data_IF_330563420557
#
_entry.id   IF_330563420557
#
_cell.length_a   1.000
_cell.length_b   1.000
_cell.length_c   1.000
_cell.angle_alpha   90.00
_cell.angle_beta   90.00
_cell.angle_gamma   90.00
#
_symmetry.space_group_name_H-M   'P 1'
#
loop_
_entity.id
_entity.type
_entity.pdbx_description
1 polymer ?
#
# COMPACT_ATOMS: atom_id res chain seq x y z
N UNK A 1 8.39 -31.56 -21.61
CA UNK A 1 7.67 -31.19 -20.16
C UNK A 1 8.52 -30.62 -18.78
N UNK A 2 8.76 -29.73 -18.02
CA UNK A 2 8.79 -30.16 -17.01
C UNK A 2 9.36 -28.28 -16.68
N UNK A 3 8.46 -27.53 -16.45
CA UNK A 3 8.88 -26.11 -16.19
C UNK A 3 9.44 -25.95 -13.96
N UNK A 4 10.38 -26.01 -13.78
CA UNK A 4 10.82 -25.48 -12.61
C UNK A 4 10.66 -23.74 -12.56
N UNK A 5 9.78 -24.03 -11.95
CA UNK A 5 8.97 -22.38 -11.43
C UNK A 5 10.35 -21.94 -10.04
N UNK A 6 11.45 -21.01 -10.17
CA UNK A 6 12.01 -20.60 -9.41
C UNK A 6 11.27 -19.14 -9.29
N UNK A 7 10.75 -19.68 -7.95
CA UNK A 7 10.21 -18.52 -6.94
C UNK A 7 11.41 -18.02 -6.28
N UNK A 8 11.73 -16.18 -6.52
CA UNK A 8 12.70 -15.28 -6.02
C UNK A 8 11.98 -15.36 -4.27
N UNK A 9 12.76 -15.98 -3.76
CA UNK A 9 13.64 -15.82 -2.21
C UNK A 9 14.29 -15.10 -2.16
N UNK A 10 14.22 -14.17 -1.28
CA UNK A 10 15.58 -13.51 -0.65
C UNK A 10 15.51 -12.16 -0.68
N UNK A 11 15.71 -12.16 0.98
CA UNK A 11 15.48 -11.05 1.28
C UNK A 11 16.23 -9.59 1.33
N UNK A 12 16.11 -8.44 1.66
CA UNK A 12 16.86 -6.82 1.05
C UNK A 12 15.99 -6.24 1.21
N UNK A 13 16.18 -4.77 1.45
CA UNK A 13 15.21 -3.34 2.39
C UNK A 13 14.73 -3.43 0.28
N UNK A 14 14.44 -3.84 -0.33
CA UNK A 14 13.89 -3.41 -1.37
C UNK A 14 13.87 -4.64 -2.18
N UNK A 15 13.41 -6.03 -1.53
CA UNK A 15 12.80 -7.22 -1.99
C UNK A 15 11.20 -7.32 -2.49
N UNK A 16 10.84 -7.24 -3.57
CA UNK A 16 9.25 -7.07 -3.71
C UNK A 16 9.19 -5.40 -4.71
N UNK A 17 9.83 -4.36 -4.51
CA UNK A 17 9.51 -3.42 -4.95
C UNK A 17 9.73 -2.96 -6.36
N UNK A 18 8.49 -3.20 -6.88
CA UNK A 18 8.36 -2.66 -8.35
C UNK A 18 7.72 -1.32 -8.97
N UNK A 19 8.07 -1.15 -10.08
CA UNK A 19 7.18 -0.21 -10.42
C UNK A 19 6.00 -0.65 -10.85
N UNK A 20 4.98 0.22 -10.40
CA UNK A 20 3.26 0.20 -10.81
C UNK A 20 3.14 -0.39 -11.90
N UNK A 21 3.70 0.11 -13.07
CA UNK A 21 3.14 -0.25 -14.41
C UNK A 21 3.79 -1.79 -15.07
N UNK A 22 4.88 -1.89 -14.52
CA UNK A 22 5.71 -2.99 -14.98
C UNK A 22 5.04 -4.16 -14.16
N UNK A 23 4.60 -4.03 -12.94
CA UNK A 23 4.07 -4.98 -12.37
C UNK A 23 2.61 -5.44 -12.96
N UNK A 24 2.02 -4.49 -13.10
CA UNK A 24 0.47 -4.74 -13.16
C UNK A 24 0.50 -5.22 -14.74
N UNK A 25 1.72 -4.60 -15.91
CA UNK A 25 1.73 -5.36 -17.13
C UNK A 25 1.91 -6.78 -17.31
N UNK A 26 3.17 -7.05 -16.25
CA UNK A 26 3.65 -8.50 -15.97
C UNK A 26 2.61 -9.27 -15.43
N UNK A 27 1.65 -8.86 -14.17
CA UNK A 27 0.49 -9.62 -13.86
C UNK A 27 -0.53 -9.71 -14.93
N UNK A 28 -0.69 -8.75 -15.71
CA UNK A 28 -2.09 -9.56 -17.03
C UNK A 28 -1.07 -10.59 -17.77
N UNK A 29 -0.04 -10.33 -18.54
CA UNK A 29 0.47 -11.33 -19.41
C UNK A 29 0.31 -12.60 -18.34
N UNK A 30 0.47 -13.11 -16.80
CA UNK A 30 0.39 -13.81 -16.44
C UNK A 30 -0.82 -14.84 -16.29
N UNK A 31 -2.07 -13.97 -16.03
CA UNK A 31 -3.39 -14.18 -16.54
C UNK A 31 -3.79 -15.17 -17.88
N UNK A 32 -5.22 -15.81 -17.46
CA UNK A 32 -6.04 -15.93 -19.32
C UNK A 32 -6.17 -14.64 -19.82
N UNK A 33 -6.28 -14.85 -21.16
CA UNK A 33 -6.54 -13.38 -21.98
C UNK A 33 -7.92 -13.17 -21.63
N UNK A 34 -8.53 -13.82 -21.32
CA UNK A 34 -10.22 -13.61 -20.53
C UNK A 34 -10.13 -12.59 -19.72
N UNK A 35 -9.43 -12.57 -18.80
CA UNK A 35 -9.14 -12.09 -17.39
C UNK A 35 -7.94 -10.54 -17.62
N UNK A 36 -7.53 -10.52 -18.69
CA UNK A 36 -6.35 -9.19 -18.46
C UNK A 36 -7.01 -8.31 -18.78
N UNK A 37 -8.20 -7.58 -19.07
CA UNK A 37 -8.97 -6.25 -19.11
C UNK A 37 -9.40 -6.01 -17.54
N UNK A 38 -9.38 -7.07 -16.87
CA UNK A 38 -9.84 -6.68 -14.82
C UNK A 38 -8.83 -6.67 -14.47
N UNK A 39 -7.72 -6.86 -15.04
CA UNK A 39 -6.43 -6.69 -14.07
C UNK A 39 -6.01 -5.09 -13.83
N UNK A 40 -5.93 -4.56 -12.94
CA UNK A 40 -5.60 -3.61 -12.54
C UNK A 40 -5.28 -2.99 -11.08
N UNK A 41 -4.48 -1.68 -10.88
CA UNK A 41 -4.11 -1.88 -9.61
C UNK A 41 -4.92 -1.43 -8.38
N UNK A 42 -6.21 -1.14 -8.70
CA UNK A 42 -7.20 -1.25 -7.68
C UNK A 42 -7.30 -2.29 -6.94
N UNK A 43 -7.10 -3.64 -7.97
CA UNK A 43 -7.39 -5.04 -7.15
C UNK A 43 -5.88 -5.79 -6.32
N UNK A 44 -5.46 -4.47 -5.97
CA UNK A 44 -3.85 -4.97 -5.16
C UNK A 44 -4.28 -3.89 -3.90
N UNK A 45 -5.72 -3.55 -3.43
CA UNK A 45 -5.93 -2.54 -2.51
C UNK A 45 -5.99 -3.86 -1.07
N UNK A 46 -5.13 -3.02 -0.08
CA UNK A 46 -5.00 -3.80 0.95
C UNK A 46 -4.03 -5.52 0.60
N UNK A 47 -3.61 -5.52 -0.17
CA UNK A 47 -2.73 -7.01 -0.62
C UNK A 47 -1.50 -6.35 -0.78
N UNK A 48 -1.18 -5.14 -1.43
CA UNK A 48 0.32 -4.35 -2.14
C UNK A 48 -0.01 -2.59 -1.68
N UNK A 49 0.92 -2.29 -0.89
CA UNK A 49 1.24 -0.85 -0.43
C UNK A 49 1.67 -0.14 -2.26
N UNK A 50 0.63 0.57 -2.73
CA UNK A 50 0.98 1.52 -4.16
C UNK A 50 0.98 2.57 -3.18
N UNK A 51 2.51 3.11 -3.58
CA UNK A 51 3.30 4.67 -3.30
C UNK A 51 3.58 5.43 -4.13
N UNK A 52 2.62 6.20 -3.89
CA UNK A 52 2.82 7.65 -5.32
C UNK A 52 3.71 8.51 -5.26
N UNK A 53 4.54 8.58 -4.26
CA UNK A 53 5.53 9.45 -3.54
C UNK A 53 6.58 10.03 -4.10
N UNK A 54 7.09 9.14 -4.75
CA UNK A 54 8.39 9.57 -5.85
C UNK A 54 8.16 10.75 -6.80
N UNK A 55 8.35 11.84 -6.26
CA UNK A 55 7.45 13.30 -6.85
C UNK A 55 7.77 13.30 -8.55
N UNK A 56 6.75 14.55 -8.63
CA UNK A 56 6.42 14.34 -10.42
C UNK A 56 4.89 13.65 -11.00
N UNK A 57 4.26 14.56 -11.15
CA UNK A 57 2.71 14.33 -11.88
C UNK A 57 2.94 12.77 -12.02
N UNK A 58 1.67 12.22 -11.99
CA UNK A 58 1.06 11.37 -12.96
C UNK A 58 1.26 9.91 -11.77
N UNK A 59 0.36 8.77 -12.23
CA UNK A 59 0.57 7.40 -11.71
C UNK A 59 2.34 6.78 -12.08
N UNK A 60 2.48 7.26 -13.31
CA UNK A 60 3.67 6.81 -13.94
C UNK A 60 4.90 6.49 -12.70
N UNK A 61 5.08 7.22 -12.07
CA UNK A 61 6.57 7.05 -10.98
C UNK A 61 5.62 6.50 -9.72
N UNK A 62 4.87 5.67 -9.56
CA UNK A 62 3.93 5.00 -8.77
C UNK A 62 4.97 3.86 -8.27
N UNK A 63 5.08 3.40 -7.17
CA UNK A 63 5.71 1.76 -6.70
C UNK A 63 4.93 0.84 -6.01
N UNK A 64 4.95 -0.17 -6.10
CA UNK A 64 4.32 -1.30 -5.39
C UNK A 64 5.20 -2.29 -4.61
N UNK A 65 4.75 -2.75 -3.35
CA UNK A 65 5.46 -3.79 -2.46
C UNK A 65 4.71 -4.76 -1.79
N UNK A 66 4.59 -5.58 -1.87
CA UNK A 66 4.04 -6.47 -0.96
C UNK A 66 3.18 -5.83 0.69
N UNK A 67 2.58 -5.67 0.89
CA UNK A 67 2.24 -4.96 2.17
C UNK A 67 0.60 -5.83 2.51
N UNK A 68 0.43 -7.13 3.30
CA UNK A 68 -1.10 -7.33 3.28
C UNK A 68 -1.57 -6.71 4.31
N UNK A 69 -3.00 -6.36 4.47
CA UNK A 69 -3.44 -5.82 5.95
C UNK A 69 -4.04 -6.96 6.29
N UNK A 70 -4.15 -8.05 6.13
CA UNK A 70 -4.82 -9.31 7.35
C UNK A 70 -3.68 -10.04 8.01
N UNK A 71 -2.12 -9.24 7.92
CA UNK A 71 -0.97 -9.66 8.51
C UNK A 71 -0.60 -8.81 8.89
N UNK A 72 -1.22 -7.58 8.88
CA UNK A 72 -1.09 -6.49 10.55
C UNK A 72 -1.91 -6.21 12.41
N UNK A 73 -1.12 -6.34 13.22
CA UNK A 73 -1.73 -6.12 14.08
C UNK A 73 -3.06 -6.00 13.96
N UNK A 74 -3.67 -6.50 15.48
CA UNK A 74 -5.39 -6.27 15.65
C UNK A 74 -5.36 -5.14 16.48
N UNK A 75 -4.22 -4.57 17.26
CA UNK A 75 -4.28 -3.58 17.90
C UNK A 75 -4.34 -2.45 17.51
N UNK A 76 -5.02 -1.26 17.36
CA UNK A 76 -4.88 0.19 16.89
C UNK A 76 -3.24 0.64 16.76
N UNK A 77 -2.95 0.43 18.28
CA UNK A 77 -1.18 1.09 18.65
C UNK A 77 -0.20 0.41 17.34
N UNK A 78 -0.33 -1.01 17.71
CA UNK A 78 0.83 -1.63 16.84
C UNK A 78 0.44 -1.51 15.07
N UNK A 79 -1.01 -1.38 15.04
CA UNK A 79 -1.23 -1.61 13.94
C UNK A 79 -0.44 -0.17 12.79
N UNK A 80 -0.90 1.05 13.56
CA UNK A 80 -0.33 2.25 13.81
C UNK A 80 1.21 2.50 13.48
N UNK A 81 2.45 1.41 14.49
CA UNK A 81 3.26 1.16 14.56
C UNK A 81 3.86 0.87 13.28
N UNK A 82 3.36 -0.85 12.77
CA UNK A 82 3.89 -0.86 11.69
C UNK A 82 3.42 -0.26 10.10
N UNK A 83 2.25 0.96 9.94
CA UNK A 83 2.45 1.39 8.89
C UNK A 83 3.37 2.47 8.78
N UNK A 84 4.06 2.97 10.39
CA UNK A 84 4.72 4.40 9.87
C UNK A 84 6.10 3.87 9.73
N UNK A 85 6.49 2.64 10.72
CA UNK A 85 7.79 2.03 10.46
C UNK A 85 8.02 1.53 8.93
N UNK A 86 7.33 1.27 8.01
CA UNK A 86 6.43 0.69 6.78
C UNK A 86 7.25 1.59 6.21
N UNK A 87 6.48 3.34 6.18
CA UNK A 87 6.39 4.29 5.58
C UNK A 87 5.77 5.46 6.18
N UNK A 88 7.01 6.68 6.77
CA UNK A 88 6.55 7.73 7.48
C UNK A 88 5.20 8.44 7.08
N UNK A 89 5.23 8.82 5.95
CA UNK A 89 4.33 9.75 5.45
C UNK A 89 3.20 9.10 4.77
N UNK A 90 1.86 9.27 4.93
CA UNK A 90 0.75 8.79 4.30
C UNK A 90 -0.08 9.30 3.66
N UNK A 91 -1.18 9.05 2.77
CA UNK A 91 -2.28 9.87 2.25
C UNK A 91 -3.33 8.87 2.81
N UNK A 92 -4.49 9.31 3.02
CA UNK A 92 -5.78 8.57 3.03
C UNK A 92 -6.03 7.38 2.07
N UNK A 93 -6.01 7.73 1.19
CA UNK A 93 -5.98 6.40 0.02
C UNK A 93 -5.23 5.23 0.10
N UNK A 94 -3.75 5.90 0.52
CA UNK A 94 -2.67 4.94 0.76
C UNK A 94 -3.20 3.77 2.40
N UNK A 95 -4.05 4.47 3.26
CA UNK A 95 -4.26 4.14 4.78
C UNK A 95 -5.34 3.40 4.70
N UNK A 96 -6.63 3.76 4.35
CA UNK A 96 -7.76 3.78 4.28
C UNK A 96 -7.66 1.67 3.69
N UNK A 97 -7.18 1.50 3.08
CA UNK A 97 -6.71 -0.57 3.49
C UNK A 97 -6.89 -0.75 4.25
N UNK A 98 -5.20 -0.49 5.05
CA UNK A 98 -4.87 -0.91 6.48
C UNK A 98 -5.47 -0.80 7.38
N UNK A 99 -6.35 0.51 7.94
CA UNK A 99 -6.71 0.90 9.21
C UNK A 99 -8.23 0.34 9.22
N UNK A 100 -8.65 -0.22 10.44
CA UNK A 100 -10.10 -0.69 10.59
C UNK A 100 -10.61 -0.35 11.75
N UNK A 101 -11.61 -0.07 12.10
CA UNK A 101 -12.46 0.40 13.08
C UNK A 101 -12.30 -0.95 13.99
N UNK A 102 -12.32 -1.04 15.30
CA UNK A 102 -12.35 -1.60 16.46
C UNK A 102 -13.70 -1.45 17.18
N UNK A 103 -14.20 -2.59 18.26
CA UNK A 103 -15.28 -2.19 19.19
C UNK A 103 -14.91 -0.75 19.59
N UNK A 104 -13.87 -0.42 20.42
CA UNK A 104 -13.52 0.36 21.06
C UNK A 104 -13.34 1.85 20.58
N UNK A 105 -13.14 1.71 19.55
CA UNK A 105 -12.30 3.06 18.56
C UNK A 105 -12.81 2.82 16.89
N UNK A 106 -13.63 3.97 16.47
CA UNK A 106 -14.09 4.31 15.04
C UNK A 106 -12.21 4.57 14.50
N UNK A 107 -12.29 4.24 13.25
CA UNK A 107 -11.22 5.23 12.20
C UNK A 107 -11.17 6.51 12.19
N UNK A 108 -12.02 6.95 12.47
CA UNK A 108 -11.44 8.33 12.72
C UNK A 108 -10.63 8.90 14.43
N UNK A 109 -11.50 7.86 14.91
CA UNK A 109 -11.06 8.32 16.28
C UNK A 109 -9.50 7.72 16.66
N UNK A 110 -9.10 6.65 15.48
CA UNK A 110 -8.19 5.75 15.89
C UNK A 110 -6.81 7.05 14.96
N UNK A 111 -7.54 7.56 14.00
CA UNK A 111 -6.80 8.59 13.27
C UNK A 111 -6.20 10.11 13.88
N UNK A 112 -7.24 10.42 14.91
CA UNK A 112 -7.42 11.56 15.38
C UNK A 112 -6.04 11.30 16.72
N UNK A 113 -6.31 9.86 17.10
CA UNK A 113 -5.09 9.76 18.33
C UNK A 113 -3.68 9.21 17.99
N UNK A 114 -3.72 8.36 16.71
CA UNK A 114 -2.22 7.85 16.59
C UNK A 114 -1.27 8.79 15.29
N UNK A 115 -1.69 9.37 15.02
CA UNK A 115 -1.37 10.52 13.88
C UNK A 115 -1.42 11.82 13.73
N UNK A 116 -0.89 12.73 13.39
CA UNK A 116 -0.69 13.78 13.24
C UNK A 116 -0.89 14.06 11.48
N UNK A 117 -1.85 15.07 11.39
CA UNK A 117 -2.28 15.57 10.01
C UNK A 117 -1.19 17.05 9.70
N UNK A 118 -0.90 17.14 8.58
CA UNK A 118 -0.31 18.21 7.83
C UNK A 118 -0.90 18.46 6.40
N UNK A 119 -1.37 19.60 6.42
CA UNK A 119 -1.79 19.77 5.42
C UNK A 119 -1.55 21.87 4.79
N UNK A 120 -0.52 21.87 4.26
CA UNK A 120 -0.22 23.00 4.00
C UNK A 120 -0.59 24.00 3.58
N UNK A 121 -1.94 23.71 2.50
CA UNK A 121 -2.59 24.32 1.96
C UNK A 121 -4.17 23.90 2.20
N UNK A 122 -5.38 24.61 1.85
CA UNK A 122 -6.40 24.04 2.09
C UNK A 122 -6.71 22.84 0.73
N UNK A 123 -6.08 23.40 -0.40
CA UNK A 123 -5.95 22.67 -1.23
C UNK A 123 -4.99 21.15 -1.67
N UNK A 124 -4.28 21.35 -0.64
CA UNK A 124 -2.96 20.21 -0.48
C UNK A 124 -3.67 19.03 0.04
N UNK A 125 -3.21 17.91 -0.59
CA UNK A 125 -3.83 16.53 0.10
C UNK A 125 -3.31 16.39 1.25
N UNK A 126 -4.57 16.28 2.45
CA UNK A 126 -3.54 15.98 3.71
C UNK A 126 -2.87 14.49 4.19
N UNK A 127 -1.90 14.94 4.41
CA UNK A 127 -0.39 14.07 5.01
C UNK A 127 -0.88 13.28 6.78
N UNK A 128 -0.87 11.78 6.79
CA UNK A 128 -0.89 11.77 7.95
C UNK A 128 0.90 10.98 8.09
N UNK A 129 1.22 11.15 9.37
CA UNK A 129 2.08 11.18 9.95
C UNK A 129 2.26 10.26 11.49
N UNK A 130 3.06 9.35 12.36
CA UNK A 130 3.69 9.11 13.67
C UNK A 130 3.30 10.55 14.38
N UNK A 131 2.06 10.31 15.22
CA UNK A 131 2.19 11.21 16.44
C UNK A 131 3.18 11.36 17.34
#
# INVERSE_FOLDING_TARGET
GGGGGGGPGGGGVNAGRWRLRDFVERWRESVPEELRDVVDASLLRGLALVDKTAGVDGSENAFVRPFRADRLPKTPKERFHALFTLKPRWTMDELEPYVVGTREMTVEAQLLKFTRVSQPTADAMPVYSKR
#
